data_IF_994206530953
#
_entry.id   IF_994206530953
#
_cell.length_a   1.000
_cell.length_b   1.000
_cell.length_c   1.000
_cell.angle_alpha   90.00
_cell.angle_beta   90.00
_cell.angle_gamma   90.00
#
_symmetry.space_group_name_H-M   'P 1'
#
loop_
_entity.id
_entity.type
_entity.pdbx_description
1 polymer ?
#
# COMPACT_ATOMS: atom_id res chain seq x y z
N UNK A 1 4.59 -51.84 43.17
CA UNK A 1 5.28 -51.79 41.98
C UNK A 1 4.06 -52.51 40.82
N UNK A 2 3.02 -51.85 40.43
CA UNK A 2 2.20 -51.89 39.79
C UNK A 2 1.07 -50.82 39.25
N UNK A 3 1.54 -49.41 39.42
CA UNK A 3 0.44 -48.30 38.82
C UNK A 3 1.74 -47.08 38.19
N UNK A 4 2.83 -47.22 38.18
CA UNK A 4 3.41 -46.00 36.85
C UNK A 4 3.36 -46.59 35.82
N UNK A 5 3.14 -47.68 35.51
CA UNK A 5 3.04 -48.09 33.57
C UNK A 5 2.22 -47.53 33.10
N UNK A 6 0.60 -47.12 33.39
CA UNK A 6 -0.42 -46.39 32.58
C UNK A 6 -0.19 -45.17 32.33
N UNK A 7 0.80 -44.47 32.76
CA UNK A 7 0.28 -43.04 32.67
C UNK A 7 1.61 -42.65 31.41
N UNK A 8 2.37 -43.11 30.94
CA UNK A 8 3.23 -43.16 29.94
C UNK A 8 2.65 -43.48 28.34
N UNK A 9 1.40 -44.24 28.82
CA UNK A 9 1.25 -44.53 27.22
C UNK A 9 -0.42 -43.90 26.91
N UNK A 10 -0.30 -42.71 27.44
CA UNK A 10 -1.65 -42.12 26.60
C UNK A 10 -0.98 -40.22 26.12
N UNK A 11 -0.06 -40.19 26.52
CA UNK A 11 1.03 -38.79 25.99
C UNK A 11 1.46 -39.10 24.49
N UNK A 12 1.50 -40.19 23.53
CA UNK A 12 1.83 -40.81 22.35
C UNK A 12 0.99 -40.85 21.46
N UNK A 13 -0.64 -39.85 21.67
CA UNK A 13 -1.88 -40.53 20.86
C UNK A 13 -2.87 -39.18 20.91
N UNK A 14 -1.88 -38.24 20.34
CA UNK A 14 -3.05 -36.68 20.10
C UNK A 14 -2.31 -35.74 19.32
N UNK A 15 -1.04 -36.55 18.34
CA UNK A 15 -0.20 -35.26 17.30
C UNK A 15 -0.89 -36.36 15.81
N UNK A 16 -1.64 -36.84 15.99
CA UNK A 16 -2.12 -37.01 14.53
C UNK A 16 -2.99 -36.61 13.94
N UNK A 17 -3.37 -35.27 13.70
CA UNK A 17 -3.66 -34.87 12.57
C UNK A 17 -2.75 -33.26 12.00
N UNK A 18 -1.74 -34.50 11.39
CA UNK A 18 -0.90 -33.84 9.97
C UNK A 18 -1.89 -33.94 9.14
N UNK A 19 -2.62 -32.60 8.98
CA UNK A 19 -3.37 -32.46 8.06
C UNK A 19 -2.89 -31.66 6.46
N UNK A 20 -3.15 -32.90 5.54
CA UNK A 20 -1.54 -32.54 4.62
C UNK A 20 -1.42 -30.88 3.90
N UNK A 21 -0.69 -30.07 4.45
CA UNK A 21 -0.44 -28.97 4.47
C UNK A 21 0.88 -28.96 3.90
N UNK A 22 1.17 -28.15 2.22
CA UNK A 22 1.99 -28.52 1.76
C UNK A 22 3.81 -27.76 2.62
N UNK A 23 4.87 -28.86 2.47
CA UNK A 23 5.32 -28.57 3.63
C UNK A 23 6.26 -27.26 3.17
N UNK A 24 5.89 -26.09 3.99
CA UNK A 24 7.07 -25.05 4.21
C UNK A 24 8.06 -25.34 4.48
N UNK A 25 9.26 -24.97 3.57
CA UNK A 25 10.53 -25.49 3.41
C UNK A 25 11.40 -24.70 4.48
N UNK A 26 11.91 -23.41 4.90
CA UNK A 26 12.46 -22.59 5.74
C UNK A 26 11.47 -22.11 6.88
N UNK A 27 10.64 -23.09 7.62
CA UNK A 27 9.34 -22.80 8.23
C UNK A 27 10.26 -22.43 9.68
N UNK A 28 9.69 -20.90 9.86
CA UNK A 28 9.41 -19.96 11.11
C UNK A 28 8.48 -19.99 11.84
N UNK A 29 7.80 -20.54 13.08
CA UNK A 29 6.79 -20.60 13.77
C UNK A 29 6.50 -19.19 14.69
N UNK A 30 5.44 -18.58 14.60
CA UNK A 30 5.43 -17.52 15.95
C UNK A 30 4.00 -17.39 16.45
N UNK A 31 3.75 -16.97 17.13
CA UNK A 31 1.65 -16.70 18.24
C UNK A 31 2.11 -15.51 18.30
N UNK A 32 1.38 -14.75 18.21
CA UNK A 32 1.14 -13.38 17.77
C UNK A 32 -0.39 -12.92 18.43
N UNK A 33 -0.93 -11.60 18.97
CA UNK A 33 -2.49 -10.92 18.94
C UNK A 33 -2.76 -10.87 18.15
N UNK A 34 -4.03 -11.11 17.80
CA UNK A 34 -5.33 -10.63 16.50
C UNK A 34 -6.50 -10.85 17.03
N UNK A 35 -6.82 -9.62 17.09
CA UNK A 35 -8.07 -9.25 17.76
C UNK A 35 -9.29 -9.43 16.58
N UNK A 36 -10.68 -10.59 17.05
CA UNK A 36 -11.52 -10.56 16.66
C UNK A 36 -12.38 -11.54 17.61
N UNK A 37 -13.70 -11.62 17.77
CA UNK A 37 -14.61 -12.08 18.06
C UNK A 37 -15.79 -13.52 17.66
N UNK A 38 -15.80 -14.16 16.96
CA UNK A 38 -16.38 -14.63 16.22
C UNK A 38 -15.77 -15.83 14.96
N UNK A 39 -16.66 -16.88 14.77
CA UNK A 39 -16.14 -17.81 13.64
C UNK A 39 -15.27 -17.20 12.02
N UNK A 40 -16.32 -15.99 12.19
CA UNK A 40 -16.19 -15.54 10.83
C UNK A 40 -15.03 -14.97 10.74
N UNK A 41 -14.70 -14.46 11.96
CA UNK A 41 -13.45 -13.68 11.75
C UNK A 41 -12.04 -14.34 11.77
N UNK A 42 -12.20 -15.86 12.51
CA UNK A 42 -11.85 -16.72 12.13
C UNK A 42 -11.18 -16.81 10.56
N UNK A 43 -12.31 -17.27 9.46
CA UNK A 43 -12.09 -17.68 8.65
C UNK A 43 -11.71 -16.24 7.76
N UNK A 44 -12.00 -14.85 7.80
CA UNK A 44 -11.49 -13.87 7.02
C UNK A 44 -9.93 -13.58 7.38
N UNK A 45 -9.35 -13.79 8.93
CA UNK A 45 -8.00 -13.88 9.43
C UNK A 45 -7.17 -14.43 8.35
N UNK A 46 -7.72 -15.97 8.51
CA UNK A 46 -6.56 -16.91 7.77
C UNK A 46 -6.66 -17.22 6.31
N UNK A 47 -7.97 -16.93 5.89
CA UNK A 47 -7.57 -16.41 4.56
C UNK A 47 -6.58 -15.54 4.03
N UNK A 48 -6.66 -14.39 4.73
CA UNK A 48 -5.69 -13.20 4.63
C UNK A 48 -4.51 -13.59 4.38
N UNK A 49 -4.14 -13.89 6.25
CA UNK A 49 -3.12 -14.80 6.25
C UNK A 49 -2.21 -15.46 5.22
N UNK A 50 -2.74 -16.95 4.81
CA UNK A 50 -2.47 -17.80 4.29
C UNK A 50 -2.46 -17.58 2.58
N UNK A 51 -1.16 -18.04 2.72
CA UNK A 51 -0.36 -17.81 0.90
C UNK A 51 0.43 -19.58 1.39
N UNK A 52 -0.63 -19.55 -0.12
CA UNK A 52 0.03 -21.31 -0.55
C UNK A 52 2.18 -21.75 -0.65
N UNK A 53 2.39 -22.63 -0.08
CA UNK A 53 3.82 -22.75 0.53
C UNK A 53 4.32 -21.63 0.76
N UNK A 54 3.85 -20.51 1.22
CA UNK A 54 4.57 -19.54 1.87
C UNK A 54 4.51 -18.99 3.46
N UNK A 55 3.31 -18.87 3.48
CA UNK A 55 2.48 -18.67 4.99
C UNK A 55 1.06 -19.62 4.98
N UNK A 56 1.01 -19.68 6.53
CA UNK A 56 -0.17 -20.78 7.16
C UNK A 56 -0.16 -20.00 8.31
N UNK A 57 -1.83 -19.60 8.71
CA UNK A 57 -2.54 -19.12 9.58
C UNK A 57 -3.57 -19.35 10.00
N UNK A 58 -3.67 -19.89 11.85
CA UNK A 58 -4.09 -20.65 12.58
C UNK A 58 -5.01 -19.97 13.18
N UNK A 59 -6.35 -19.07 13.45
CA UNK A 59 -6.18 -18.42 14.77
C UNK A 59 -7.76 -18.54 15.52
N UNK A 60 -7.22 -18.55 16.91
CA UNK A 60 -8.24 -19.20 17.91
C UNK A 60 -9.02 -18.21 18.54
N UNK A 61 -9.99 -18.25 18.25
CA UNK A 61 -11.29 -17.54 18.94
C UNK A 61 -11.27 -17.23 20.37
N UNK A 62 -10.70 -17.96 21.62
CA UNK A 62 -11.20 -17.73 22.54
C UNK A 62 -9.80 -17.55 23.13
N UNK A 63 -8.92 -17.49 22.82
CA UNK A 63 -7.35 -16.76 22.81
C UNK A 63 -7.00 -15.63 22.12
N UNK A 64 -7.91 -15.83 21.42
CA UNK A 64 -7.29 -13.97 20.09
C UNK A 64 -6.53 -14.14 19.43
N UNK A 65 -5.28 -15.66 19.61
CA UNK A 65 -4.07 -15.72 19.25
C UNK A 65 -4.05 -16.08 18.00
N UNK A 66 -3.07 -15.83 16.94
CA UNK A 66 -2.86 -16.68 16.12
C UNK A 66 -1.80 -17.25 16.08
N UNK A 67 -1.31 -18.47 15.08
CA UNK A 67 0.04 -19.13 14.95
C UNK A 67 0.09 -19.18 13.85
N UNK A 68 1.49 -18.55 13.56
CA UNK A 68 1.55 -18.20 12.32
C UNK A 68 3.22 -19.01 12.04
N UNK A 69 2.96 -19.91 10.47
CA UNK A 69 3.72 -20.87 10.77
C UNK A 69 3.72 -20.16 8.81
N UNK A 70 5.11 -19.74 8.43
CA UNK A 70 6.01 -19.32 7.03
C UNK A 70 7.66 -19.44 6.66
N UNK A 71 7.18 -19.16 5.40
CA UNK A 71 8.90 -19.42 4.80
C UNK A 71 9.88 -18.15 5.13
N UNK A 72 10.94 -18.13 6.10
CA UNK A 72 11.40 -16.88 6.68
C UNK A 72 12.45 -16.22 5.17
N UNK A 73 12.71 -17.04 4.40
CA UNK A 73 12.86 -16.62 3.02
C UNK A 73 11.91 -15.47 2.34
N UNK A 74 11.03 -15.80 2.23
CA UNK A 74 9.63 -15.94 1.59
C UNK A 74 8.43 -14.55 2.21
N UNK A 75 8.76 -14.48 3.33
CA UNK A 75 8.13 -13.72 4.14
C UNK A 75 8.70 -13.52 5.63
N UNK A 76 7.57 -12.50 6.40
CA UNK A 76 7.81 -12.66 7.88
C UNK A 76 6.41 -12.13 8.45
N UNK A 77 6.37 -11.90 10.04
CA UNK A 77 5.43 -12.14 10.79
C UNK A 77 4.93 -10.73 10.25
N UNK A 78 5.61 -9.45 10.37
CA UNK A 78 4.58 -8.25 10.10
C UNK A 78 4.16 -8.37 8.55
N UNK A 79 4.25 -8.78 7.60
CA UNK A 79 3.82 -8.96 6.09
C UNK A 79 2.81 -9.49 6.31
N UNK A 80 2.48 -10.78 7.06
CA UNK A 80 1.48 -11.81 7.22
C UNK A 80 0.24 -10.77 8.39
N UNK A 81 0.80 -10.02 9.27
CA UNK A 81 -0.18 -9.31 9.48
C UNK A 81 -0.61 -8.16 9.53
N UNK A 82 0.03 -7.61 8.14
CA UNK A 82 -0.31 -6.72 7.40
C UNK A 82 -1.36 -7.43 6.14
N UNK A 83 -0.95 -7.89 5.42
CA UNK A 83 -2.64 -8.52 4.94
C UNK A 83 -3.91 -9.04 5.90
N UNK A 84 -3.44 -9.14 7.42
CA UNK A 84 -4.95 -9.51 8.11
C UNK A 84 -5.48 -8.09 8.11
N UNK A 85 -4.43 -7.11 8.63
CA UNK A 85 -4.87 -5.43 8.93
C UNK A 85 -5.78 -5.08 7.56
N UNK A 86 -5.27 -5.22 6.16
CA UNK A 86 -6.15 -5.54 4.92
C UNK A 86 -7.42 -5.92 4.80
N UNK A 87 -7.54 -7.24 5.79
CA UNK A 87 -8.81 -7.71 5.65
C UNK A 87 -9.84 -7.59 6.93
N UNK A 88 -9.09 -6.16 7.55
CA UNK A 88 -9.99 -5.59 8.69
C UNK A 88 -9.61 -5.79 10.07
N UNK A 89 -8.66 -6.55 10.25
CA UNK A 89 -8.14 -6.88 11.47
C UNK A 89 -7.08 -6.63 11.89
N UNK A 90 -6.89 -5.50 13.04
CA UNK A 90 -6.02 -5.58 14.12
C UNK A 90 -5.39 -6.54 14.66
N UNK A 91 -4.09 -5.87 15.24
CA UNK A 91 -2.85 -6.66 15.60
C UNK A 91 -2.60 -5.95 16.91
N UNK A 92 -1.24 -6.43 17.50
CA UNK A 92 -0.78 -5.24 18.79
C UNK A 92 0.64 -4.33 17.65
N UNK A 93 0.44 -4.92 16.55
CA UNK A 93 1.19 -4.08 15.76
C UNK A 93 0.53 -3.10 14.64
N UNK A 94 -0.13 -3.83 14.24
CA UNK A 94 -0.68 -2.71 12.72
C UNK A 94 -2.22 -2.88 13.12
N UNK A 95 -2.57 -1.73 12.87
CA UNK A 95 -4.18 -0.80 12.35
C UNK A 95 -5.03 -1.05 11.54
N UNK A 96 -5.53 -1.40 11.35
CA UNK A 96 -6.75 -1.92 9.80
C UNK A 96 -6.90 -0.54 9.44
N UNK A 97 -6.90 -0.44 7.81
CA UNK A 97 -7.88 0.58 7.56
C UNK A 97 -9.36 0.90 8.02
N UNK A 98 -9.55 2.07 8.24
CA UNK A 98 -11.09 2.84 9.23
C UNK A 98 -12.40 2.08 8.51
N UNK A 99 -11.96 2.02 6.83
CA UNK A 99 -12.85 2.22 6.01
C UNK A 99 -13.47 0.71 5.80
N UNK A 100 -12.08 -0.09 6.01
CA UNK A 100 -12.00 -1.58 5.59
C UNK A 100 -12.83 -2.25 6.72
N UNK A 101 -12.13 -1.99 8.09
CA UNK A 101 -12.89 -2.03 9.23
C UNK A 101 -14.18 -2.24 9.90
N UNK A 102 -14.81 -0.47 9.00
CA UNK A 102 -16.12 -0.22 9.20
C UNK A 102 -16.94 -0.91 8.54
N UNK A 103 -16.41 -1.39 7.19
CA UNK A 103 -17.45 -2.80 6.64
C UNK A 103 -17.15 -4.13 6.95
N UNK A 104 -16.61 -4.90 8.14
CA UNK A 104 -16.87 -5.90 8.74
C UNK A 104 -18.10 -6.06 9.32
N UNK A 105 -18.56 -7.20 9.54
CA UNK A 105 -20.02 -7.82 10.45
C UNK A 105 -19.96 -7.30 11.54
N UNK A 106 -21.02 -6.69 11.97
CA UNK A 106 -20.98 -6.34 13.46
C UNK A 106 -20.32 -7.16 14.75
N UNK A 107 -20.38 -8.73 14.11
CA UNK A 107 -19.71 -9.50 15.27
C UNK A 107 -18.08 -9.32 15.22
N UNK A 108 -17.69 -9.19 13.58
CA UNK A 108 -16.09 -8.78 13.99
C UNK A 108 -15.52 -7.08 14.03
N UNK A 109 -16.67 -6.44 14.76
CA UNK A 109 -15.86 -5.25 15.05
C UNK A 109 -16.01 -5.01 16.72
N UNK A 110 -14.93 -4.78 16.88
CA UNK A 110 -14.05 -4.86 18.64
C UNK A 110 -13.91 -3.54 18.67
N UNK A 111 -13.32 -3.36 20.37
CA UNK A 111 -12.69 -1.88 20.56
C UNK A 111 -11.31 -2.31 20.05
N UNK A 112 -11.02 -1.04 19.37
CA UNK A 112 -9.49 -0.84 18.20
C UNK A 112 -8.41 -0.13 19.24
N UNK A 113 -8.17 -1.07 20.00
CA UNK A 113 -6.79 -0.69 21.34
C UNK A 113 -5.37 0.16 20.83
N UNK A 114 -5.08 -0.04 19.35
CA UNK A 114 -4.14 0.67 18.95
C UNK A 114 -5.10 2.02 18.19
N UNK A 115 -6.03 2.40 18.42
CA UNK A 115 -6.56 4.11 18.03
C UNK A 115 -6.85 4.89 19.26
N UNK A 116 -6.14 5.96 19.74
CA UNK A 116 -6.12 6.66 20.35
C UNK A 116 -7.73 7.71 20.13
N UNK A 117 -8.41 7.58 21.77
CA UNK A 117 -9.55 8.02 21.60
C UNK A 117 -9.71 9.62 21.45
N UNK A 118 -9.90 9.55 20.13
CA UNK A 118 -9.84 11.34 19.94
C UNK A 118 -11.67 11.53 20.53
N UNK A 119 -11.26 12.42 21.48
CA UNK A 119 -12.25 13.22 22.46
C UNK A 119 -12.54 14.44 21.21
N UNK A 120 -14.21 13.68 20.91
CA UNK A 120 -15.13 14.96 20.25
C UNK A 120 -14.90 16.12 21.09
N UNK A 121 -15.08 17.38 20.75
CA UNK A 121 -15.91 18.40 20.87
C UNK A 121 -15.25 19.96 20.42
N UNK A 122 -16.11 19.98 19.13
CA UNK A 122 -16.49 21.73 18.94
C UNK A 122 -15.59 22.51 19.31
N UNK A 123 -15.61 23.82 18.27
CA UNK A 123 -15.93 25.46 18.50
C UNK A 123 -14.44 25.71 19.29
N UNK A 124 -13.98 27.09 18.51
CA UNK A 124 -13.74 28.26 18.49
C UNK A 124 -12.39 29.15 18.48
N UNK A 125 -12.14 30.25 17.24
CA UNK A 125 -11.91 31.18 17.05
C UNK A 125 -10.27 31.91 16.80
N UNK A 126 -10.35 31.82 15.44
CA UNK A 126 -9.23 33.08 15.07
C UNK A 126 -8.44 33.94 15.92
N UNK A 127 -7.32 33.93 14.95
CA UNK A 127 -6.48 35.47 14.61
C UNK A 127 -5.32 35.75 15.02
N UNK A 128 -4.53 35.90 13.96
CA UNK A 128 -3.21 37.38 13.73
C UNK A 128 -1.73 37.03 13.59
N UNK A 129 -1.46 36.85 12.50
CA UNK A 129 -0.63 37.61 11.94
C UNK A 129 1.06 38.32 12.72
N UNK A 130 2.02 38.02 12.20
CA UNK A 130 2.60 39.18 11.37
C UNK A 130 4.39 38.50 10.99
N UNK A 131 5.20 39.69 10.11
CA UNK A 131 6.20 39.18 9.24
C UNK A 131 7.67 39.19 10.03
N UNK A 132 8.16 38.79 9.38
CA UNK A 132 9.77 39.02 8.88
C UNK A 132 10.48 38.00 8.46
N UNK A 133 10.81 38.09 6.82
CA UNK A 133 11.79 38.97 6.09
C UNK A 133 13.04 37.98 6.09
N UNK A 134 14.07 38.01 4.68
CA UNK A 134 14.55 37.22 3.64
C UNK A 134 15.52 38.03 4.24
N UNK A 135 17.13 37.05 4.27
CA UNK A 135 17.86 36.99 3.24
C UNK A 135 19.06 35.81 3.15
N UNK A 136 19.46 36.22 1.84
CA UNK A 136 20.18 34.65 1.03
C UNK A 136 21.55 35.34 1.74
N UNK A 137 22.66 34.14 1.84
CA UNK A 137 23.86 34.11 1.55
C UNK A 137 23.96 32.47 0.83
N UNK A 138 24.30 32.60 -0.33
CA UNK A 138 25.13 31.21 -0.88
C UNK A 138 26.84 30.78 -0.21
N UNK A 139 27.15 30.08 -0.27
CA UNK A 139 27.99 28.97 -0.65
C UNK A 139 28.74 27.91 0.05
N UNK A 140 28.62 26.65 -0.67
CA UNK A 140 29.61 25.36 -0.86
C UNK A 140 30.28 25.23 -0.12
N UNK A 141 30.54 23.77 0.36
CA UNK A 141 31.17 22.73 -0.25
C UNK A 141 30.67 21.44 0.08
N UNK A 142 30.74 20.66 -0.98
CA UNK A 142 31.82 19.42 -0.69
C UNK A 142 30.96 17.88 -0.15
N UNK A 143 30.72 17.21 -1.32
CA UNK A 143 30.87 15.68 -1.04
C UNK A 143 30.46 14.68 0.34
N UNK A 144 29.39 14.08 0.28
CA UNK A 144 29.19 12.84 0.78
C UNK A 144 28.80 12.13 -0.12
N UNK A 145 29.15 11.12 -0.73
CA UNK A 145 28.35 9.62 -1.33
C UNK A 145 27.52 9.27 -0.80
N UNK A 146 26.17 9.34 -1.36
CA UNK A 146 25.00 8.95 -0.68
C UNK A 146 24.79 7.62 -0.95
N UNK A 147 25.14 7.02 -0.43
CA UNK A 147 24.87 5.32 -0.76
C UNK A 147 23.94 5.33 0.26
N UNK A 148 22.70 6.07 0.88
CA UNK A 148 21.49 5.52 2.00
C UNK A 148 20.27 5.91 1.06
N UNK A 149 19.66 4.77 1.34
CA UNK A 149 17.87 4.78 1.06
C UNK A 149 17.41 5.52 0.23
N UNK A 150 17.51 5.51 -1.42
CA UNK A 150 16.68 5.61 -1.92
C UNK A 150 15.05 4.97 -1.65
N UNK A 151 13.74 5.61 -1.43
CA UNK A 151 12.74 5.60 -0.99
C UNK A 151 12.25 4.40 -2.03
N UNK A 152 11.53 2.78 -1.35
CA UNK A 152 11.44 1.72 -2.52
C UNK A 152 9.98 2.38 -2.66
N UNK A 153 9.49 3.47 -3.16
CA UNK A 153 8.48 4.11 -4.02
C UNK A 153 9.35 4.73 -5.36
N UNK A 154 10.72 5.00 -5.10
CA UNK A 154 11.17 6.42 -6.25
C UNK A 154 11.40 5.64 -7.27
N UNK A 155 11.34 4.26 -7.46
CA UNK A 155 11.33 3.52 -8.96
C UNK A 155 9.94 3.92 -9.25
N UNK A 156 8.72 3.44 -8.29
CA UNK A 156 7.28 3.34 -8.91
C UNK A 156 7.19 4.85 -9.40
N UNK A 157 7.24 5.90 -8.88
CA UNK A 157 7.26 7.11 -9.24
C UNK A 157 7.54 7.96 -10.57
N UNK A 158 9.34 7.11 -10.68
CA UNK A 158 9.91 7.04 -12.03
C UNK A 158 9.11 6.99 -13.20
N UNK A 159 8.60 5.61 -12.66
CA UNK A 159 7.92 5.11 -14.00
C UNK A 159 6.63 5.69 -14.13
N UNK A 160 5.79 6.17 -13.44
CA UNK A 160 4.63 6.90 -13.70
C UNK A 160 5.12 7.79 -14.34
N UNK A 161 5.78 9.05 -14.25
CA UNK A 161 6.11 10.00 -14.37
C UNK A 161 7.05 9.92 -16.08
N UNK A 162 7.60 8.74 -16.53
CA UNK A 162 7.77 8.24 -17.64
C UNK A 162 6.81 7.41 -18.49
N UNK A 163 5.49 7.24 -18.13
CA UNK A 163 4.06 7.11 -18.70
C UNK A 163 3.88 8.19 -19.00
N UNK A 164 3.50 9.54 -18.18
CA UNK A 164 2.78 9.96 -18.53
C UNK A 164 3.36 11.24 -19.36
N UNK A 165 4.60 10.96 -19.52
CA UNK A 165 5.54 11.61 -20.36
C UNK A 165 5.19 10.76 -22.03
N UNK A 166 5.37 10.19 -22.00
CA UNK A 166 5.36 8.97 -23.33
C UNK A 166 4.03 9.40 -23.78
N UNK A 167 2.70 9.47 -23.03
CA UNK A 167 1.17 9.85 -23.12
C UNK A 167 1.21 11.60 -23.75
N UNK A 168 1.72 12.14 -22.92
CA UNK A 168 2.23 13.80 -23.31
C UNK A 168 2.31 13.79 -24.97
N UNK A 169 3.54 12.86 -25.16
CA UNK A 169 3.84 12.86 -26.77
C UNK A 169 2.66 12.32 -27.58
N UNK A 170 2.28 11.54 -27.27
CA UNK A 170 0.98 10.73 -27.42
C UNK A 170 1.66 8.97 -28.17
N UNK A 171 2.92 9.13 -27.72
CA UNK A 171 3.54 7.73 -27.48
C UNK A 171 3.06 6.59 -27.30
N UNK A 172 2.22 6.03 -27.84
CA UNK A 172 1.67 4.48 -27.25
C UNK A 172 2.80 3.33 -27.16
N UNK A 173 3.45 3.16 -27.64
CA UNK A 173 4.48 1.73 -27.63
C UNK A 173 5.49 2.52 -26.19
N UNK A 174 6.10 3.38 -26.49
CA UNK A 174 6.69 3.82 -25.35
C UNK A 174 6.21 4.22 -23.89
N UNK A 175 4.54 4.66 -23.85
CA UNK A 175 3.71 4.40 -23.02
C UNK A 175 3.65 2.74 -22.53
N UNK A 176 3.10 1.78 -23.43
CA UNK A 176 3.09 0.44 -23.37
C UNK A 176 4.38 -0.25 -22.49
N UNK A 177 5.41 0.16 -22.85
CA UNK A 177 6.84 -0.30 -21.89
C UNK A 177 7.11 0.34 -20.82
N UNK A 178 7.09 1.66 -20.90
CA UNK A 178 7.27 1.88 -19.39
C UNK A 178 5.92 1.59 -18.31
N UNK A 179 5.01 1.68 -18.61
CA UNK A 179 3.86 0.95 -18.00
C UNK A 179 3.92 -0.63 -17.17
N UNK A 180 5.00 -1.58 -18.61
CA UNK A 180 5.52 -2.51 -17.62
C UNK A 180 6.89 -2.13 -17.14
N UNK A 181 7.46 -1.54 -17.25
CA UNK A 181 8.70 -1.09 -16.55
C UNK A 181 7.57 -1.03 -15.09
N UNK A 182 6.57 0.15 -14.45
CA UNK A 182 5.94 0.52 -13.63
C UNK A 182 5.43 -0.54 -13.12
N UNK A 183 4.77 -1.82 -13.55
CA UNK A 183 3.94 -3.01 -13.34
C UNK A 183 5.46 -3.51 -12.31
N UNK A 184 6.33 -3.73 -13.24
CA UNK A 184 7.44 -4.98 -12.57
C UNK A 184 7.88 -4.13 -11.29
N UNK A 185 8.21 -2.33 -11.33
CA UNK A 185 8.27 -1.70 -9.79
C UNK A 185 7.39 -1.73 -8.74
N UNK A 186 6.04 -1.94 -9.00
CA UNK A 186 5.33 -2.01 -8.41
C UNK A 186 5.49 -3.43 -7.78
N UNK A 187 5.65 -4.35 -8.18
CA UNK A 187 5.36 -5.43 -7.53
C UNK A 187 7.41 -6.00 -6.99
N UNK A 188 7.99 -5.06 -7.26
CA UNK A 188 9.38 -5.52 -6.46
C UNK A 188 9.35 -4.53 -5.27
N UNK A 189 8.24 -3.99 -5.21
CA UNK A 189 8.36 -2.83 -3.44
C UNK A 189 8.34 -3.61 -2.70
N UNK A 190 9.20 -3.75 -1.74
CA UNK A 190 9.07 -4.46 -0.10
C UNK A 190 8.67 -3.53 0.87
N UNK A 191 7.27 -3.89 1.07
CA UNK A 191 6.60 -3.58 2.15
C UNK A 191 7.15 -3.02 3.53
N UNK A 192 8.07 -4.38 3.54
CA UNK A 192 8.52 -4.14 4.57
C UNK A 192 9.48 -2.59 5.17
N UNK A 193 10.06 -2.47 4.05
CA UNK A 193 10.33 -0.96 4.07
C UNK A 193 9.89 0.49 3.72
N UNK A 194 8.66 0.20 3.85
CA UNK A 194 7.72 1.40 3.57
C UNK A 194 7.68 1.94 5.22
N UNK A 195 7.35 3.45 5.48
CA UNK A 195 6.93 3.70 7.02
C UNK A 195 5.23 3.25 7.08
N UNK A 196 4.81 3.81 8.11
CA UNK A 196 3.81 3.29 8.31
C UNK A 196 2.43 3.72 7.30
N UNK A 197 2.72 5.03 7.26
CA UNK A 197 1.52 6.06 6.41
C UNK A 197 1.87 5.18 4.81
N UNK A 198 3.40 4.89 4.29
CA UNK A 198 3.14 4.63 3.09
C UNK A 198 2.46 3.24 2.73
N UNK A 199 2.96 2.59 3.92
CA UNK A 199 2.54 1.65 4.03
C UNK A 199 0.99 0.93 3.65
N UNK A 200 0.08 1.96 5.20
CA UNK A 200 -1.23 1.95 4.77
C UNK A 200 -1.93 2.30 3.64
N UNK A 201 -1.45 3.32 2.88
CA UNK A 201 -1.65 3.73 1.76
C UNK A 201 -0.99 2.49 0.56
N UNK A 202 -0.38 2.14 0.25
CA UNK A 202 0.64 1.06 -0.75
C UNK A 202 -0.78 0.18 -0.29
N UNK A 203 -1.08 -0.57 0.79
CA UNK A 203 -2.17 -1.66 0.89
C UNK A 203 -3.35 -1.25 0.22
N UNK A 204 -3.66 -0.34 0.29
CA UNK A 204 -5.18 0.13 -0.49
C UNK A 204 -5.06 -0.05 -1.95
N UNK A 205 -4.02 0.72 -2.39
CA UNK A 205 -3.93 1.18 -3.71
C UNK A 205 -3.21 -0.03 -4.84
N UNK A 206 -2.10 -0.86 -4.27
CA UNK A 206 -0.95 -1.48 -4.31
C UNK A 206 -1.93 -2.68 -5.67
N UNK A 207 -3.19 -2.73 -5.56
CA UNK A 207 -3.94 -4.15 -6.72
C UNK A 207 -4.18 -3.26 -7.56
N UNK A 208 -4.83 -2.09 -7.57
CA UNK A 208 -5.25 -1.16 -8.65
C UNK A 208 -4.32 -0.49 -9.31
N UNK A 209 -3.10 0.01 -8.57
CA UNK A 209 -1.53 0.48 -9.22
C UNK A 209 -1.35 -0.78 -10.27
N UNK A 210 -1.44 -1.62 -9.59
CA UNK A 210 -0.58 -3.03 -10.75
C UNK A 210 -1.82 -3.55 -11.84
N UNK A 211 -3.38 -3.83 -11.33
CA UNK A 211 -4.18 -3.86 -12.77
C UNK A 211 -3.80 -2.47 -14.03
N UNK A 212 -4.23 -1.12 -13.24
CA UNK A 212 -4.15 -0.11 -14.46
C UNK A 212 -2.58 0.00 -14.88
N UNK A 213 -1.30 -0.35 -14.75
CA UNK A 213 -0.49 -0.05 -15.21
C UNK A 213 0.10 -1.37 -16.44
N UNK A 214 -0.86 -2.79 -16.02
CA UNK A 214 -0.52 -4.18 -16.81
C UNK A 214 -1.45 -3.46 -18.12
N UNK A 215 -2.72 -3.24 -17.58
CA UNK A 215 -3.71 -2.64 -18.62
C UNK A 215 -3.35 -1.48 -19.70
N UNK A 216 -2.52 -0.51 -19.22
CA UNK A 216 -1.85 0.22 -20.18
C UNK A 216 -0.34 -0.26 -20.69
N UNK A 217 0.56 -1.48 -20.18
CA UNK A 217 1.54 -2.17 -20.42
C UNK A 217 0.99 -2.78 -22.03
N UNK A 218 -0.20 -2.90 -22.01
CA UNK A 218 -0.88 -4.03 -23.26
C UNK A 218 -1.47 -3.65 -24.37
N UNK A 219 -2.14 -2.61 -24.23
CA UNK A 219 -2.73 -1.44 -24.82
C UNK A 219 -2.04 -1.00 -25.98
N UNK A 220 -2.08 -1.05 -27.52
CA UNK A 220 -1.94 -0.38 -28.38
C UNK A 220 -2.37 0.81 -28.47
N UNK A 221 -3.33 1.39 -27.99
CA UNK A 221 -4.65 2.43 -28.58
C UNK A 221 -4.53 3.77 -27.31
N UNK A 222 -4.09 4.35 -27.78
CA UNK A 222 -3.56 5.75 -26.71
C UNK A 222 -4.52 6.31 -25.93
N UNK A 223 -5.88 6.13 -26.77
CA UNK A 223 -7.25 6.86 -25.94
C UNK A 223 -7.22 5.81 -24.54
N UNK A 224 -7.46 3.88 -25.03
CA UNK A 224 -7.46 3.66 -23.68
C UNK A 224 -6.11 3.48 -22.83
N UNK A 225 -5.27 3.51 -23.21
CA UNK A 225 -3.96 4.24 -22.29
C UNK A 225 -4.04 5.15 -21.43
N UNK A 226 -4.95 6.79 -22.00
CA UNK A 226 -5.16 7.78 -21.25
C UNK A 226 -6.63 7.39 -19.98
N UNK A 227 -7.47 6.49 -20.69
CA UNK A 227 -8.63 6.02 -19.76
C UNK A 227 -8.16 5.38 -18.56
N UNK A 228 -7.32 4.46 -18.69
CA UNK A 228 -6.46 3.74 -17.63
C UNK A 228 -5.34 4.48 -17.15
N UNK A 229 -4.71 5.47 -17.82
CA UNK A 229 -4.10 6.60 -16.63
C UNK A 229 -4.98 7.10 -16.48
N UNK A 230 -5.78 7.89 -16.01
CA UNK A 230 -6.70 8.47 -15.21
C UNK A 230 -7.17 7.79 -14.08
N UNK A 231 -7.29 6.63 -14.05
CA UNK A 231 -7.31 5.59 -12.81
C UNK A 231 -6.23 5.42 -12.07
N UNK A 232 -5.17 4.86 -12.73
CA UNK A 232 -3.67 4.65 -12.62
C UNK A 232 -3.37 6.63 -11.35
N UNK A 233 -3.47 7.21 -12.18
CA UNK A 233 -3.24 8.78 -11.22
C UNK A 233 -3.96 9.13 -10.42
N UNK A 234 -5.18 8.47 -9.99
CA UNK A 234 -6.42 8.66 -8.84
C UNK A 234 -5.16 8.07 -7.72
N UNK A 235 -5.30 6.98 -8.08
CA UNK A 235 -3.96 5.87 -7.34
C UNK A 235 -2.60 6.38 -6.69
N UNK A 236 -2.24 6.53 -7.53
CA UNK A 236 -0.47 7.39 -7.54
C UNK A 236 -0.92 8.68 -6.77
N UNK A 237 -1.92 9.41 -6.72
CA UNK A 237 -2.02 10.70 -5.87
C UNK A 237 -1.82 10.74 -4.71
N UNK A 238 -2.89 9.27 -4.20
CA UNK A 238 -3.34 8.73 -2.25
C UNK A 238 -1.67 8.53 -2.18
N UNK A 239 -1.03 7.27 -3.43
CA UNK A 239 0.38 7.18 -2.60
C UNK A 239 1.75 8.33 -2.60
N UNK A 240 1.07 9.15 -3.64
CA UNK A 240 2.19 10.11 -3.50
C UNK A 240 2.31 11.53 -1.99
N UNK A 241 0.76 11.60 -1.77
CA UNK A 241 0.58 12.23 -0.46
C UNK A 241 0.89 11.75 0.75
N UNK A 242 1.30 10.25 0.84
CA UNK A 242 1.54 9.02 2.06
C UNK A 242 3.00 9.46 2.13
N UNK A 243 3.80 9.57 1.03
CA UNK A 243 4.87 9.65 0.94
C UNK A 243 5.95 11.01 0.68
N UNK A 244 6.87 11.12 1.33
CA UNK A 244 7.70 12.05 1.52
C UNK A 244 8.33 12.36 0.09
N UNK A 245 8.24 13.59 -0.57
CA UNK A 245 9.15 14.51 -1.79
C UNK A 245 9.89 14.91 -1.87
N UNK A 246 11.62 14.48 -2.10
CA UNK A 246 12.77 15.36 -2.24
C UNK A 246 12.42 16.47 -3.15
N UNK A 247 11.47 16.22 -4.31
CA UNK A 247 11.44 17.70 -4.95
C UNK A 247 9.92 18.18 -5.05
N UNK A 248 9.14 18.97 -5.31
CA UNK A 248 7.94 19.43 -5.18
C UNK A 248 7.16 18.57 -6.32
N UNK A 249 6.04 17.94 -5.95
CA UNK A 249 4.86 17.28 -7.28
C UNK A 249 3.72 17.32 -7.02
N UNK A 250 3.73 18.43 -8.50
CA UNK A 250 2.17 19.17 -8.80
C UNK A 250 1.25 18.38 -9.32
N UNK A 251 -0.07 18.22 -8.60
CA UNK A 251 -1.17 17.28 -8.72
C UNK A 251 -1.72 18.26 -9.59
N UNK A 252 -2.10 18.35 -11.21
CA UNK A 252 -2.74 18.84 -12.44
C UNK A 252 -4.17 18.45 -12.57
N UNK A 253 -4.84 19.30 -13.02
CA UNK A 253 -6.44 18.81 -13.31
C UNK A 253 -6.46 19.36 -15.03
N UNK A 254 -7.05 18.20 -15.77
CA UNK A 254 -7.99 19.24 -16.96
C UNK A 254 -9.34 18.63 -17.06
N UNK A 255 -10.09 19.57 -16.73
CA UNK A 255 -11.64 19.56 -16.63
C UNK A 255 -12.47 19.15 -18.08
N UNK A 256 -12.11 19.05 -19.38
CA UNK A 256 -12.58 18.77 -20.37
C UNK A 256 -12.42 17.41 -20.82
N UNK A 257 -11.33 16.44 -19.93
CA UNK A 257 -11.21 15.52 -20.40
C UNK A 257 -12.78 14.27 -19.60
N UNK A 258 -12.71 12.81 -20.99
CA UNK A 258 -13.71 12.43 -20.65
C UNK A 258 -15.06 12.71 -20.36
N UNK A 259 -15.64 13.89 -21.24
CA UNK A 259 -16.67 14.65 -21.58
C UNK A 259 -17.41 15.26 -20.27
N UNK A 260 -15.90 16.17 -20.24
CA UNK A 260 -16.27 17.04 -19.08
C UNK A 260 -16.15 16.55 -17.93
N UNK A 261 -16.16 15.06 -17.21
CA UNK A 261 -16.17 14.65 -16.05
C UNK A 261 -14.84 15.27 -15.34
N UNK A 262 -13.60 15.91 -16.23
CA UNK A 262 -12.45 15.67 -15.89
C UNK A 262 -11.56 14.59 -15.55
N UNK A 263 -9.91 14.69 -15.50
CA UNK A 263 -9.17 13.97 -14.57
C UNK A 263 -8.07 15.14 -14.08
N UNK A 264 -6.63 14.17 -13.03
CA UNK A 264 -6.28 14.62 -12.38
C UNK A 264 -4.89 13.35 -12.69
N UNK A 265 -3.71 14.36 -12.97
CA UNK A 265 -2.36 13.69 -12.67
C UNK A 265 -1.31 14.24 -12.04
N UNK A 266 -0.08 13.65 -12.01
CA UNK A 266 1.00 14.35 -11.17
C UNK A 266 2.25 14.43 -12.19
N UNK A 267 3.01 15.74 -11.75
CA UNK A 267 3.94 16.26 -12.92
C UNK A 267 5.21 16.72 -12.00
N UNK A 268 6.45 16.55 -11.88
CA UNK A 268 7.69 17.31 -12.05
C UNK A 268 7.61 18.14 -11.93
N UNK A 269 6.91 19.08 -13.19
CA UNK A 269 7.02 20.29 -13.66
C UNK A 269 5.65 20.73 -13.07
N UNK A 270 5.73 22.60 -12.68
CA UNK A 270 4.74 23.12 -12.60
C UNK A 270 4.32 23.53 -13.83
N UNK A 271 4.47 23.88 -14.88
CA UNK A 271 3.64 24.09 -16.33
C UNK A 271 3.29 22.74 -17.15
N UNK A 272 2.08 22.89 -17.69
CA UNK A 272 0.78 22.12 -17.55
C UNK A 272 1.21 21.60 -18.74
N UNK A 273 1.42 20.34 -19.12
CA UNK A 273 2.06 19.02 -19.93
C UNK A 273 0.70 18.16 -19.75
N UNK A 274 -0.25 18.32 -20.59
CA UNK A 274 -1.38 17.55 -20.14
C UNK A 274 -1.25 15.72 -21.24
N UNK A 275 -1.51 14.78 -20.41
CA UNK A 275 -1.04 13.34 -21.00
C UNK A 275 -2.38 13.26 -21.41
N UNK A 276 -3.67 13.82 -21.33
CA UNK A 276 -5.20 13.31 -21.89
C UNK A 276 -5.17 14.06 -23.81
N UNK A 277 -4.68 15.03 -23.82
CA UNK A 277 -5.12 15.57 -24.94
C UNK A 277 -3.27 15.56 -26.05
N UNK A 278 -2.24 15.43 -25.20
CA UNK A 278 -1.21 15.25 -25.80
C UNK A 278 -0.77 16.62 -26.96
N UNK A 279 -0.62 17.04 -27.82
CA UNK A 279 -0.05 17.79 -28.52
C UNK A 279 -1.03 18.70 -28.99
N UNK A 280 -2.66 18.07 -29.21
CA UNK A 280 -3.62 18.86 -29.61
C UNK A 280 -4.08 19.78 -28.59
N UNK A 281 -4.08 19.88 -26.77
CA UNK A 281 -3.85 20.46 -25.54
C UNK A 281 -3.46 20.46 -25.05
N UNK A 282 -1.68 20.80 -25.62
CA UNK A 282 -1.30 21.09 -24.85
C UNK A 282 -0.75 21.09 -23.00
N UNK A 283 -1.46 22.40 -23.11
CA UNK A 283 -1.40 23.49 -21.68
C UNK A 283 -2.28 23.49 -21.40
N UNK A 284 -3.76 23.10 -21.54
CA UNK A 284 -5.25 22.52 -20.83
C UNK A 284 -4.90 22.08 -19.85
N UNK A 285 -5.33 22.73 -19.01
CA UNK A 285 -5.35 22.50 -17.25
C UNK A 285 -4.63 23.59 -16.41
N UNK A 286 -4.64 22.98 -14.91
CA UNK A 286 -4.29 24.12 -14.11
C UNK A 286 -3.40 22.92 -13.08
N UNK A 287 -3.03 23.59 -12.47
CA UNK A 287 -2.29 22.97 -11.01
C UNK A 287 -3.26 22.91 -10.14
N UNK A 288 -3.94 22.46 -9.19
CA UNK A 288 -4.18 22.20 -7.95
C UNK A 288 -3.70 21.99 -6.69
N UNK A 289 -2.56 21.43 -6.72
CA UNK A 289 -1.71 20.92 -5.08
C UNK A 289 -0.25 21.02 -5.53
N UNK A 290 0.28 21.53 -4.77
CA UNK A 290 1.65 21.71 -4.89
C UNK A 290 2.20 20.38 -3.52
N UNK A 291 2.54 19.01 -3.78
CA UNK A 291 3.08 17.98 -2.86
C UNK A 291 4.48 18.54 -2.70
N UNK A 292 5.00 18.42 -1.40
CA UNK A 292 6.36 18.11 -0.83
C UNK A 292 6.21 17.32 0.26
#
# INVERSE_FOLDING_TARGET
MKSLSKIVMVIGVLLSSVNSFAQIKNAKTETVKIYGNCGMCKATIEKAGNVNKVASVEWNKDTKMATLNYDDKKTNQDEILKRIALAGYDSEKFLAPDDVYAKLPGCCQYSRELKPVAKSNDAGMHMKNEHANHNQSDMAKKNTAETQNATQLKAVFDNYFSVKDALVKTDAGTSSAKAAELAKAIKAVEMAKLSTDEHTTWMKVMKDLTVNAEKISTSKDVAKQRETFALLSKNMYELVKASKQETPVYYQHCPMYNNGKGANWLSKEEAVKNPYYGSQMLTCGSVQETIK
#
